data_IF_339416469997
#
_entry.id   IF_339416469997
#
_cell.length_a   1.000
_cell.length_b   1.000
_cell.length_c   1.000
_cell.angle_alpha   90.00
_cell.angle_beta   90.00
_cell.angle_gamma   90.00
#
_symmetry.space_group_name_H-M   'P 1'
#
loop_
_entity.id
_entity.type
_entity.pdbx_description
1 polymer ?
#
# COMPACT_ATOMS: atom_id res chain seq x y z
N UNK A 1 3.98 3.27 20.28
CA UNK A 1 4.93 3.07 19.35
C UNK A 1 4.66 4.09 18.40
N UNK A 2 6.64 4.48 18.00
CA UNK A 2 6.56 5.75 16.95
C UNK A 2 6.24 5.40 15.72
N UNK A 3 5.71 6.21 14.82
CA UNK A 3 5.49 5.95 13.23
C UNK A 3 6.52 5.10 12.65
N UNK A 4 7.67 5.95 12.46
CA UNK A 4 8.85 4.52 12.39
C UNK A 4 9.03 3.71 12.86
N UNK A 5 8.66 3.05 13.91
CA UNK A 5 8.32 1.71 14.20
C UNK A 5 7.55 1.05 13.76
N UNK A 6 6.49 1.05 13.73
CA UNK A 6 5.14 1.05 12.57
C UNK A 6 5.55 0.31 11.52
N UNK A 7 6.67 1.76 10.77
CA UNK A 7 6.58 1.08 9.28
C UNK A 7 7.62 0.14 9.25
N UNK A 8 9.07 -0.16 10.48
CA UNK A 8 9.89 -1.23 10.59
C UNK A 8 9.30 -2.44 10.26
N UNK A 9 8.16 -2.51 11.13
CA UNK A 9 7.77 -3.63 11.79
C UNK A 9 6.70 -3.94 10.52
N UNK A 10 6.30 -3.16 9.71
CA UNK A 10 5.71 -3.40 8.42
C UNK A 10 6.27 -3.96 7.17
N UNK A 11 7.64 -3.42 7.15
CA UNK A 11 8.44 -3.87 6.21
C UNK A 11 9.03 -5.44 6.53
N UNK A 12 9.41 -5.84 7.97
CA UNK A 12 9.62 -7.08 8.39
C UNK A 12 9.09 -7.82 8.61
N UNK A 13 7.74 -7.56 8.58
CA UNK A 13 6.78 -8.84 8.57
C UNK A 13 6.64 -9.10 7.20
N UNK A 14 6.55 -8.38 6.31
CA UNK A 14 6.44 -8.83 5.04
C UNK A 14 7.66 -9.53 4.28
N UNK A 15 9.10 -9.01 4.61
CA UNK A 15 10.27 -9.26 4.02
C UNK A 15 10.66 -10.47 5.05
N UNK A 16 10.07 -11.05 6.26
CA UNK A 16 9.97 -12.71 6.72
C UNK A 16 9.21 -13.48 5.74
N UNK A 17 8.08 -12.89 4.93
CA UNK A 17 7.54 -13.71 4.57
C UNK A 17 7.56 -13.56 2.48
N UNK A 18 8.60 -13.37 2.12
CA UNK A 18 9.58 -13.25 0.99
C UNK A 18 9.52 -12.45 0.24
N UNK A 19 8.62 -11.00 0.66
CA UNK A 19 8.40 -10.17 -0.05
C UNK A 19 9.93 -9.09 -0.24
N UNK A 20 10.12 -8.48 -1.15
CA UNK A 20 11.38 -8.21 -1.50
C UNK A 20 10.73 -6.37 -1.14
N UNK A 21 11.86 -5.94 -0.38
CA UNK A 21 11.64 -4.51 0.39
C UNK A 21 12.48 -3.57 -0.88
N UNK A 22 11.49 -2.97 -1.32
CA UNK A 22 11.55 -2.09 -2.42
C UNK A 22 11.04 -0.49 -1.75
N UNK A 23 12.50 0.23 -2.23
CA UNK A 23 12.35 1.72 -2.13
C UNK A 23 10.92 2.58 -2.40
N UNK A 24 11.22 3.31 -1.83
CA UNK A 24 10.05 3.99 -2.79
C UNK A 24 10.09 4.82 -3.46
N UNK A 25 9.68 4.93 -4.01
CA UNK A 25 9.59 5.91 -5.74
C UNK A 25 9.63 7.09 -5.87
N UNK A 26 9.97 8.20 -6.29
CA UNK A 26 10.28 9.92 -6.92
C UNK A 26 8.44 10.23 -6.45
N UNK A 27 8.22 10.97 -6.06
CA UNK A 27 6.57 12.18 -5.67
C UNK A 27 6.32 12.18 -7.33
N UNK A 28 7.18 12.35 -8.47
CA UNK A 28 6.93 12.94 -9.27
C UNK A 28 6.80 11.32 -10.91
N UNK A 29 5.86 10.71 -11.19
CA UNK A 29 6.14 9.44 -11.45
C UNK A 29 6.78 9.92 -13.28
N UNK A 30 8.76 9.39 -13.66
CA UNK A 30 8.49 9.62 -14.98
C UNK A 30 8.26 9.02 -15.91
N UNK A 31 7.48 7.89 -16.03
CA UNK A 31 6.92 7.39 -16.87
C UNK A 31 5.04 7.06 -16.98
N UNK A 32 4.79 8.26 -16.68
CA UNK A 32 3.07 8.13 -16.94
C UNK A 32 2.79 9.65 -16.50
N UNK A 33 2.40 10.48 -17.50
CA UNK A 33 2.18 11.88 -17.65
C UNK A 33 0.94 11.91 -17.54
N UNK A 34 0.12 11.13 -17.24
CA UNK A 34 -1.56 11.49 -16.76
C UNK A 34 -1.57 11.77 -15.13
N UNK A 35 -0.74 10.99 -14.49
CA UNK A 35 -0.34 11.34 -13.22
C UNK A 35 0.69 12.39 -12.79
N UNK A 36 -0.06 13.44 -11.95
CA UNK A 36 0.46 14.59 -11.59
C UNK A 36 1.59 14.30 -10.20
N UNK A 37 1.06 13.52 -9.56
CA UNK A 37 2.03 12.86 -8.27
C UNK A 37 1.74 11.23 -7.80
N UNK A 38 2.88 10.87 -7.54
CA UNK A 38 2.55 9.73 -6.72
C UNK A 38 1.51 9.53 -5.27
N UNK A 39 0.55 8.87 -5.87
CA UNK A 39 -0.86 8.91 -4.38
C UNK A 39 -0.93 7.60 -4.12
N UNK A 40 -0.25 6.51 -4.41
CA UNK A 40 -0.18 4.81 -3.74
C UNK A 40 0.92 4.39 -4.59
N UNK A 41 1.40 3.02 -3.52
CA UNK A 41 2.63 2.74 -3.54
C UNK A 41 2.60 1.96 -4.69
N UNK A 42 1.19 1.27 -5.65
CA UNK A 42 1.47 0.71 -6.66
C UNK A 42 1.90 0.68 -7.67
N UNK A 43 1.88 2.20 -7.95
CA UNK A 43 2.52 2.66 -9.14
C UNK A 43 3.75 2.93 -9.91
N UNK A 44 4.53 2.46 -9.00
CA UNK A 44 5.80 1.94 -9.04
C UNK A 44 5.53 0.51 -9.77
N UNK A 45 4.78 0.10 -9.44
CA UNK A 45 4.85 -1.41 -10.09
C UNK A 45 3.73 -1.45 -11.15
N UNK A 46 3.15 -0.45 -11.89
CA UNK A 46 2.33 -0.92 -12.71
C UNK A 46 1.82 -1.66 -13.73
N UNK A 47 3.66 -1.42 -14.53
CA UNK A 47 3.89 -1.89 -15.56
C UNK A 47 4.42 -3.51 -15.24
N UNK A 48 4.54 -3.62 -13.98
CA UNK A 48 4.53 -4.90 -13.62
C UNK A 48 3.17 -6.14 -13.23
N UNK A 49 1.92 -5.00 -13.10
CA UNK A 49 0.69 -5.43 -12.73
C UNK A 49 0.31 -5.69 -14.34
N UNK A 50 0.53 -4.96 -15.20
CA UNK A 50 0.04 -4.98 -16.43
C UNK A 50 0.94 -6.56 -17.43
N UNK A 51 1.58 -6.60 -16.73
CA UNK A 51 2.63 -7.95 -17.61
C UNK A 51 3.69 -7.18 -18.53
N UNK A 52 3.64 -6.19 -18.05
CA UNK A 52 4.67 -5.23 -19.75
C UNK A 52 6.10 -5.21 -19.10
N UNK A 53 5.93 -5.49 -17.41
CA UNK A 53 7.54 -5.42 -16.58
C UNK A 53 7.75 -6.71 -15.82
N UNK A 54 8.96 -7.35 -16.18
CA UNK A 54 9.13 -8.75 -15.88
C UNK A 54 10.29 -8.01 -14.35
N UNK A 55 10.15 -8.23 -13.24
CA UNK A 55 10.90 -8.29 -11.80
C UNK A 55 11.61 -9.81 -11.45
N UNK A 56 12.40 -9.95 -11.24
CA UNK A 56 13.14 -10.74 -10.35
C UNK A 56 12.39 -11.45 -9.03
N UNK A 57 11.81 -10.86 -8.66
CA UNK A 57 10.73 -11.28 -7.43
C UNK A 57 8.95 -11.07 -7.64
N UNK A 58 8.38 -12.04 -7.30
CA UNK A 58 7.32 -12.18 -7.61
C UNK A 58 5.96 -11.47 -6.00
N UNK A 59 6.77 -11.15 -5.53
CA UNK A 59 5.86 -10.38 -4.02
C UNK A 59 6.96 -9.11 -3.72
N UNK A 60 6.66 -7.76 -3.06
CA UNK A 60 7.27 -6.65 -2.68
C UNK A 60 6.78 -5.94 -2.02
N UNK A 61 7.10 -5.72 -0.32
CA UNK A 61 6.68 -4.42 0.49
C UNK A 61 7.58 -3.31 0.39
N UNK A 62 6.05 -2.38 0.37
CA UNK A 62 7.01 -0.46 0.38
C UNK A 62 6.34 0.25 1.97
N UNK A 63 7.34 1.31 2.12
CA UNK A 63 6.59 2.40 2.76
C UNK A 63 6.64 3.71 1.65
N UNK A 64 5.44 4.00 0.57
CA UNK A 64 5.58 4.68 -0.63
C UNK A 64 5.18 6.02 -0.16
N UNK A 65 6.25 6.75 -0.15
CA UNK A 65 5.52 8.46 -0.19
C UNK A 65 4.50 8.97 -0.40
N UNK A 66 3.54 9.53 -0.46
CA UNK A 66 2.22 9.87 -1.47
C UNK A 66 1.79 11.43 -1.34
N UNK A 67 1.59 12.01 -2.79
CA UNK A 67 0.89 13.29 -2.56
C UNK A 67 -0.36 13.09 -3.13
N UNK A 68 -1.43 13.52 -2.46
CA UNK A 68 -3.36 13.57 -2.52
C UNK A 68 -3.46 15.10 -2.49
N UNK A 69 -3.02 15.92 -3.74
CA UNK A 69 -2.97 17.35 -3.63
C UNK A 69 -3.48 17.82 -5.15
N UNK A 70 -4.29 16.74 -6.12
CA UNK A 70 -4.52 17.38 -7.02
C UNK A 70 -4.73 16.39 -8.04
N UNK A 71 -5.57 16.67 -9.31
CA UNK A 71 -6.23 15.16 -9.93
C UNK A 71 -7.59 14.48 -9.63
N UNK A 72 -7.23 13.54 -9.94
CA UNK A 72 -8.71 12.48 -9.59
C UNK A 72 -8.75 12.03 -7.80
N UNK A 73 -7.11 11.98 -7.03
CA UNK A 73 -7.52 12.12 -5.64
C UNK A 73 -7.06 12.95 -5.12
N UNK A 74 -7.38 14.23 -4.52
CA UNK A 74 -7.13 15.58 -4.18
C UNK A 74 -7.84 15.49 -3.01
N UNK A 75 -7.06 16.00 -2.07
CA UNK A 75 -7.85 15.52 -0.21
C UNK A 75 -7.59 17.03 0.07
N UNK A 76 -6.98 18.22 -0.79
CA UNK A 76 -6.61 19.62 -0.36
C UNK A 76 -7.70 19.75 0.30
N UNK A 77 -9.00 20.13 0.06
CA UNK A 77 -9.84 20.82 0.67
C UNK A 77 -10.60 20.23 1.87
N UNK A 78 -10.16 19.06 2.11
CA UNK A 78 -10.23 17.91 3.37
C UNK A 78 -9.33 18.34 4.83
N UNK A 79 -7.77 19.17 4.24
CA UNK A 79 -6.68 18.96 5.23
C UNK A 79 -7.19 20.20 6.39
N UNK A 80 -7.44 20.33 7.06
CA UNK A 80 -7.23 21.13 8.67
C UNK A 80 -8.93 21.18 8.84
N UNK A 81 -9.31 20.13 7.69
CA UNK A 81 -11.20 20.15 8.58
C UNK A 81 -11.36 19.16 8.91
N UNK A 82 -10.81 17.85 8.69
CA UNK A 82 -11.00 17.04 9.23
C UNK A 82 -9.55 15.87 10.28
N UNK A 83 -9.61 15.18 10.68
CA UNK A 83 -8.18 14.43 11.44
C UNK A 83 -7.88 13.58 10.63
N UNK A 84 -8.12 13.01 9.78
CA UNK A 84 -7.80 11.85 8.85
C UNK A 84 -7.24 12.17 7.06
N UNK A 85 -7.57 13.46 6.77
CA UNK A 85 -7.14 13.67 5.68
C UNK A 85 -5.33 14.53 5.90
N UNK A 86 -4.31 14.00 4.90
CA UNK A 86 -3.22 14.82 4.64
C UNK A 86 -2.49 14.62 3.08
N UNK A 87 -2.29 15.78 2.74
CA UNK A 87 -1.82 16.09 1.18
C UNK A 87 -0.56 14.96 0.83
N UNK A 88 0.15 15.25 2.19
CA UNK A 88 0.98 14.20 1.93
C UNK A 88 1.27 13.17 3.17
N UNK A 89 1.65 11.91 2.59
CA UNK A 89 1.78 10.46 3.92
C UNK A 89 2.62 9.61 3.66
N UNK A 90 2.67 8.55 4.21
CA UNK A 90 3.24 7.17 3.80
C UNK A 90 2.26 5.90 3.52
N UNK A 91 2.43 5.42 2.48
CA UNK A 91 1.59 4.51 2.38
C UNK A 91 2.43 3.11 2.22
N UNK A 92 2.24 2.20 3.02
CA UNK A 92 2.65 1.06 3.76
C UNK A 92 1.95 0.15 2.56
N UNK A 93 2.41 -0.93 2.16
CA UNK A 93 1.81 -1.65 0.89
C UNK A 93 2.39 -3.05 0.90
N UNK A 94 1.72 -4.35 0.69
CA UNK A 94 2.30 -5.37 0.18
C UNK A 94 1.91 -5.90 -1.04
N UNK A 95 2.42 -6.42 -2.32
CA UNK A 95 1.90 -6.70 -3.37
C UNK A 95 2.63 -8.22 -3.92
N UNK A 96 1.71 -8.74 -4.49
CA UNK A 96 1.53 -9.79 -5.19
C UNK A 96 1.61 -9.71 -6.95
N UNK A 97 2.84 -10.09 -7.25
CA UNK A 97 2.70 -10.21 -8.91
C UNK A 97 2.36 -12.01 -9.27
N UNK A 98 1.35 -12.61 -9.61
CA UNK A 98 1.02 -13.64 -9.79
C UNK A 98 1.30 -15.00 -8.85
N UNK A 99 1.52 -14.81 -7.57
CA UNK A 99 1.62 -15.85 -6.46
C UNK A 99 0.57 -15.41 -6.01
N UNK A 100 0.47 -15.16 -4.26
CA UNK A 100 -0.79 -15.05 -3.39
C UNK A 100 -2.04 -14.03 -3.81
N UNK A 101 -2.95 -14.10 -3.55
CA UNK A 101 -4.23 -13.92 -3.73
C UNK A 101 -5.12 -13.32 -2.50
N UNK A 102 -6.38 -13.42 -2.72
CA UNK A 102 -7.41 -12.64 -1.76
C UNK A 102 -6.96 -13.72 0.03
N UNK A 103 -6.96 -15.11 0.22
CA UNK A 103 -7.06 -15.65 0.95
C UNK A 103 -5.77 -15.19 1.58
N UNK A 104 -4.66 -15.50 1.46
CA UNK A 104 -3.21 -15.19 1.88
C UNK A 104 -3.28 -13.61 2.22
N UNK A 105 -3.20 -12.79 1.37
CA UNK A 105 -3.84 -11.39 1.66
C UNK A 105 -4.39 -11.25 2.83
N UNK A 106 -6.09 -11.64 3.10
CA UNK A 106 -6.31 -11.05 4.32
C UNK A 106 -5.79 -12.03 5.25
N UNK A 107 -5.21 -12.88 5.33
CA UNK A 107 -4.59 -13.33 6.38
C UNK A 107 -3.41 -12.88 6.82
N UNK A 108 -2.70 -12.29 6.13
CA UNK A 108 -1.38 -11.10 6.64
C UNK A 108 -1.86 -10.16 6.93
N UNK A 109 -2.69 -9.64 6.35
CA UNK A 109 -3.27 -8.33 6.96
C UNK A 109 -4.03 -8.38 8.39
N UNK A 110 -4.42 -9.69 8.76
CA UNK A 110 -5.42 -9.76 9.53
C UNK A 110 -4.35 -10.08 10.74
N UNK A 111 -3.02 -10.81 10.56
CA UNK A 111 -2.52 -11.26 11.53
C UNK A 111 -1.29 -10.14 11.73
N UNK A 112 -0.78 -9.43 10.76
CA UNK A 112 -0.09 -8.52 11.29
C UNK A 112 -0.63 -6.98 12.27
N UNK A 113 -2.42 -6.58 11.83
CA UNK A 113 -2.75 -6.07 12.89
C UNK A 113 -3.26 -6.86 14.02
N UNK A 114 -3.52 -8.35 14.09
CA UNK A 114 -3.75 -8.42 15.60
C UNK A 114 -2.95 -9.44 16.40
N UNK A 115 -1.87 -9.78 15.84
CA UNK A 115 -0.57 -10.41 16.81
C UNK A 115 0.40 -9.22 16.68
N UNK A 116 1.16 -8.78 15.33
CA UNK A 116 2.52 -7.88 15.55
C UNK A 116 1.77 -6.47 16.43
N UNK A 117 1.11 -5.90 15.89
CA UNK A 117 0.40 -4.68 16.28
C UNK A 117 -0.74 -4.57 17.51
N UNK A 118 -1.27 -6.25 17.94
CA UNK A 118 -1.96 -6.18 19.00
C UNK A 118 -3.38 -5.52 19.20
N UNK A 119 -3.78 -5.26 17.76
CA UNK A 119 -5.18 -4.47 17.67
C UNK A 119 -6.43 -5.79 18.13
N UNK A 120 -7.61 -5.65 18.84
CA UNK A 120 -8.30 -5.97 19.16
C UNK A 120 -9.43 -6.84 18.06
N UNK A 121 -9.39 -8.12 17.89
CA UNK A 121 -10.00 -8.85 16.92
C UNK A 121 -10.98 -8.99 17.29
N UNK A 122 -11.90 -8.53 17.86
CA UNK A 122 -13.57 -8.48 18.33
C UNK A 122 -13.96 -7.09 17.96
N UNK A 123 -15.31 -6.66 17.56
CA UNK A 123 -15.85 -5.92 17.72
C UNK A 123 -15.50 -4.34 16.68
N UNK A 124 -15.00 -4.86 15.58
CA UNK A 124 -15.26 -3.37 14.53
C UNK A 124 -15.74 -4.17 13.50
N UNK A 125 -17.06 -4.16 12.56
CA UNK A 125 -17.49 -3.98 11.62
C UNK A 125 -16.85 -2.76 10.64
N UNK A 126 -15.26 -2.81 10.89
CA UNK A 126 -14.70 -1.85 10.55
C UNK A 126 -14.46 -1.90 8.91
N UNK A 127 -14.65 -1.07 8.23
CA UNK A 127 -14.60 -1.38 6.60
C UNK A 127 -12.86 -1.30 6.71
N UNK A 128 -12.21 -1.05 7.44
CA UNK A 128 -10.04 -1.09 7.73
C UNK A 128 -9.81 -2.39 6.75
N UNK A 129 -10.45 -3.97 7.31
CA UNK A 129 -10.13 -5.30 6.27
C UNK A 129 -10.88 -5.28 5.17
N UNK A 130 -11.43 -4.82 4.35
CA UNK A 130 -11.82 -4.82 3.08
C UNK A 130 -11.09 -3.72 2.22
N UNK A 131 -10.40 -2.29 2.73
CA UNK A 131 -9.72 -1.29 2.65
C UNK A 131 -8.22 -1.99 2.22
N UNK A 132 -7.57 -2.63 2.98
CA UNK A 132 -6.44 -3.25 2.89
C UNK A 132 -6.16 -4.21 1.75
N UNK A 133 -7.37 -4.81 1.38
CA UNK A 133 -7.36 -5.46 0.25
C UNK A 133 -7.84 -5.07 -0.83
N UNK A 134 -8.38 -3.58 -0.79
CA UNK A 134 -8.80 -3.00 -1.74
C UNK A 134 -7.57 -2.40 -3.08
N UNK A 135 -6.25 -2.43 -3.08
CA UNK A 135 -5.63 -2.50 -3.82
C UNK A 135 -5.16 -3.31 -4.68
N UNK A 136 -5.57 -4.92 -4.28
CA UNK A 136 -5.52 -5.90 -4.89
C UNK A 136 -6.17 -6.10 -5.82
N UNK A 137 -7.55 -5.42 -6.02
CA UNK A 137 -8.62 -5.69 -6.58
C UNK A 137 -8.80 -4.67 -7.64
N UNK A 138 -7.91 -3.91 -8.03
CA UNK A 138 -8.34 -2.78 -8.63
C UNK A 138 -7.53 -3.46 -9.99
N UNK A 139 -6.19 -4.20 -9.96
CA UNK A 139 -5.37 -4.61 -11.03
C UNK A 139 -5.58 -5.61 -11.55
N UNK A 140 -6.49 -6.19 -11.87
CA UNK A 140 -7.35 -7.81 -12.36
C UNK A 140 -8.87 -7.51 -12.66
N UNK A 141 -9.19 -6.23 -12.84
CA UNK A 141 -10.59 -5.97 -14.19
C UNK A 141 -10.31 -5.93 -15.37
N UNK A 142 -9.45 -6.32 -16.44
CA UNK A 142 -9.88 -6.62 -17.76
C UNK A 142 -9.90 -8.03 -17.89
#
# INVERSE_FOLDING_TARGET
>A
MKSAEIRQKFLDFFAARDHEVVSSSPLVPGNDPTLLFTNAGMVQFKDTFLGEEKRSYNRATTSQRCVRAGGKHNDLENVGYTARHHTFFEMLGNFSFGDYFKREAIQYAWEFLTVDLGLPGKNSGSPCLKTMTTPLLYGSMK
#
